data_IF_162668509953
#
_entry.id   IF_162668509953
#
_cell.length_a   1.000
_cell.length_b   1.000
_cell.length_c   1.000
_cell.angle_alpha   90.00
_cell.angle_beta   90.00
_cell.angle_gamma   90.00
#
_symmetry.space_group_name_H-M   'P 1'
#
loop_
_entity.id
_entity.type
_entity.pdbx_description
1 polymer ?
#
# COMPACT_ATOMS: atom_id res chain seq x y z
N UNK A 1 4.44 -6.67 18.55
CA UNK A 1 3.42 -8.01 17.34
C UNK A 1 3.65 -6.51 15.93
N UNK A 2 4.26 -6.05 15.99
CA UNK A 2 4.78 -5.12 14.34
C UNK A 2 5.69 -5.99 13.02
N UNK A 3 6.03 -6.68 13.59
CA UNK A 3 7.40 -7.83 12.39
C UNK A 3 6.23 -8.15 11.51
N UNK A 4 5.21 -9.31 12.42
CA UNK A 4 4.47 -10.28 11.47
C UNK A 4 3.28 -9.48 10.67
N UNK A 5 2.69 -8.29 10.98
CA UNK A 5 2.27 -7.52 10.36
C UNK A 5 2.62 -7.00 8.93
N UNK A 6 3.90 -6.53 9.19
CA UNK A 6 4.76 -6.26 7.69
C UNK A 6 5.20 -7.53 7.10
N UNK A 7 5.18 -8.56 7.71
CA UNK A 7 5.48 -10.12 7.09
C UNK A 7 4.27 -10.46 6.34
N UNK A 8 3.43 -10.44 6.71
CA UNK A 8 2.09 -10.63 6.05
C UNK A 8 1.73 -9.68 4.99
N UNK A 9 2.06 -8.50 5.05
CA UNK A 9 1.75 -7.77 3.64
C UNK A 9 2.57 -7.74 2.49
N UNK A 10 3.58 -8.10 2.76
CA UNK A 10 5.38 -8.42 2.11
C UNK A 10 4.25 -9.82 1.31
N UNK A 11 3.40 -11.27 2.17
CA UNK A 11 3.23 -12.30 1.50
C UNK A 11 2.31 -12.36 0.90
N UNK A 12 1.22 -11.40 1.02
CA UNK A 12 0.01 -11.44 0.19
C UNK A 12 0.50 -10.42 -1.06
N UNK A 13 1.34 -9.14 -1.25
CA UNK A 13 2.31 -8.52 -2.66
C UNK A 13 2.84 -9.40 -3.19
N UNK A 14 3.67 -10.34 -2.65
CA UNK A 14 4.24 -11.42 -3.63
C UNK A 14 3.71 -12.29 -4.01
N UNK A 15 2.39 -12.83 -3.25
CA UNK A 15 1.68 -13.84 -3.92
C UNK A 15 0.85 -13.17 -5.04
N UNK A 16 0.23 -11.63 -4.87
CA UNK A 16 -0.40 -11.36 -6.19
C UNK A 16 0.37 -10.89 -7.09
N UNK A 17 1.50 -10.65 -7.02
CA UNK A 17 2.62 -10.27 -7.84
C UNK A 17 3.18 -11.81 -9.14
N UNK A 18 3.08 -12.98 -7.91
CA UNK A 18 3.19 -14.16 -8.71
C UNK A 18 1.69 -14.38 -9.63
N UNK A 19 1.27 -14.45 -9.03
CA UNK A 19 -0.08 -14.75 -9.67
C UNK A 19 -0.93 -13.96 -10.81
N UNK A 20 -0.91 -12.50 -10.97
CA UNK A 20 -1.49 -11.92 -11.37
C UNK A 20 0.13 -10.42 -12.64
N UNK A 21 0.51 -10.75 -12.13
CA UNK A 21 2.31 -9.79 -12.60
C UNK A 21 2.04 -8.59 -12.41
N UNK A 22 3.11 -7.85 -12.55
CA UNK A 22 3.38 -6.44 -12.07
C UNK A 22 2.46 -5.35 -12.89
N UNK A 23 2.02 -5.97 -13.90
CA UNK A 23 0.83 -4.65 -14.17
C UNK A 23 -0.18 -4.69 -13.72
N UNK A 24 -1.18 -6.26 -13.15
CA UNK A 24 -1.84 -6.07 -12.40
C UNK A 24 -1.80 -5.61 -10.88
N UNK A 25 -0.26 -5.44 -10.16
CA UNK A 25 -0.28 -4.84 -9.68
C UNK A 25 -0.30 -3.62 -9.29
N UNK A 26 0.75 -2.50 -10.61
CA UNK A 26 0.68 -1.31 -10.79
C UNK A 26 -1.28 -0.76 -10.63
N UNK A 27 -1.31 -1.60 -11.45
CA UNK A 27 -3.19 -1.48 -11.63
C UNK A 27 -3.84 -1.34 -10.32
N UNK A 28 -3.87 -2.57 -9.17
CA UNK A 28 -4.31 -2.40 -8.08
C UNK A 28 -3.40 -1.48 -7.03
N UNK A 29 -2.22 -1.21 -7.16
CA UNK A 29 -1.89 0.27 -6.52
C UNK A 29 -2.61 1.24 -6.90
N UNK A 30 -3.08 1.65 -8.01
CA UNK A 30 -3.57 2.95 -8.78
C UNK A 30 -5.12 3.20 -7.71
N UNK A 31 -5.85 1.72 -8.08
CA UNK A 31 -6.87 1.49 -7.17
C UNK A 31 -7.22 1.77 -6.00
N UNK A 32 -6.00 1.24 -5.41
CA UNK A 32 -5.88 1.55 -3.91
C UNK A 32 -5.82 3.11 -3.38
N UNK A 33 -5.50 3.14 -4.12
CA UNK A 33 -4.96 5.00 -4.14
C UNK A 33 -5.72 5.84 -4.18
N UNK A 34 -6.91 5.49 -5.43
CA UNK A 34 -8.37 5.80 -5.98
C UNK A 34 -8.88 5.19 -4.62
N UNK A 35 -9.21 4.16 -4.17
CA UNK A 35 -10.31 3.98 -2.74
C UNK A 35 -10.11 4.22 -1.58
N UNK A 36 -8.48 4.46 -1.31
CA UNK A 36 -8.24 5.37 0.14
C UNK A 36 -8.23 7.13 0.41
N UNK A 37 -8.78 7.59 -1.10
CA UNK A 37 -9.18 8.44 -1.21
C UNK A 37 -11.23 9.14 -1.91
N UNK A 38 -12.06 7.86 -1.45
CA UNK A 38 -13.14 7.44 -1.70
C UNK A 38 -13.81 7.67 -2.98
N UNK A 39 -12.44 7.66 -4.22
CA UNK A 39 -13.60 7.96 -5.21
C UNK A 39 -13.81 6.50 -5.84
N UNK A 40 -12.80 5.43 -5.22
CA UNK A 40 -14.18 3.53 -6.38
C UNK A 40 -14.25 2.67 -4.80
N UNK A 41 -14.13 1.90 -5.41
CA UNK A 41 -14.70 0.71 -4.04
C UNK A 41 -14.11 -0.65 -4.33
N UNK A 42 -13.68 -1.35 -3.48
CA UNK A 42 -13.14 -2.30 -3.57
C UNK A 42 -13.69 -3.51 -4.61
N UNK A 43 -14.81 -3.39 -4.76
CA UNK A 43 -15.56 -4.15 -6.27
C UNK A 43 -15.50 -3.41 -7.29
N UNK A 44 -15.38 -2.52 -7.06
CA UNK A 44 -14.82 -1.17 -8.70
C UNK A 44 -13.54 -1.76 -8.84
N UNK A 45 -12.39 -1.65 -8.25
CA UNK A 45 -11.13 -2.28 -8.63
C UNK A 45 -10.93 -3.60 -8.84
N UNK A 46 -11.83 -4.32 -8.20
CA UNK A 46 -11.56 -5.45 -8.56
C UNK A 46 -11.88 -5.97 -10.23
N UNK A 47 -13.05 -5.38 -10.05
CA UNK A 47 -14.18 -5.10 -11.64
C UNK A 47 -13.20 -4.89 -12.67
N UNK A 48 -12.40 -4.28 -12.45
CA UNK A 48 -11.53 -2.44 -13.32
C UNK A 48 -9.75 -3.66 -13.59
N UNK A 49 -9.11 -4.54 -12.84
CA UNK A 49 -8.73 -4.76 -12.92
C UNK A 49 -8.33 -6.75 -12.92
N UNK A 50 -9.54 -7.07 -13.20
CA UNK A 50 -10.55 -8.27 -13.41
C UNK A 50 -9.36 -9.54 -12.50
N UNK A 51 -10.11 -9.48 -10.95
CA UNK A 51 -9.47 -10.35 -10.14
C UNK A 51 -10.68 -10.15 -9.53
N UNK A 52 -10.93 -11.17 -8.25
CA UNK A 52 -11.46 -11.80 -7.60
C UNK A 52 -11.67 -10.33 -6.47
N UNK A 53 -13.03 -10.00 -5.91
CA UNK A 53 -12.93 -9.12 -4.89
C UNK A 53 -12.67 -9.10 -3.89
N UNK A 54 -12.08 -10.68 -3.21
CA UNK A 54 -11.39 -11.06 -1.99
C UNK A 54 -9.78 -10.32 -2.28
N UNK A 55 -9.60 -11.01 -3.24
CA UNK A 55 -8.02 -11.06 -3.84
C UNK A 55 -7.85 -9.43 -3.84
N UNK A 56 -8.73 -8.22 -4.31
CA UNK A 56 -8.75 -7.30 -4.69
C UNK A 56 -8.32 -6.66 -3.14
N UNK A 57 -9.36 -6.88 -2.33
CA UNK A 57 -9.57 -6.11 -0.99
C UNK A 57 -8.15 -6.66 -0.52
N UNK A 58 -7.58 -7.94 0.00
CA UNK A 58 -6.19 -8.49 0.24
C UNK A 58 -4.88 -7.09 -0.49
N UNK A 59 -4.67 -6.95 -0.91
CA UNK A 59 -3.66 -6.65 -2.25
C UNK A 59 -4.12 -4.80 -2.00
N UNK A 60 -5.25 -4.09 -1.77
CA UNK A 60 -5.89 -3.25 -1.68
C UNK A 60 -5.51 -2.44 -0.46
N UNK A 61 -5.33 -3.36 1.13
CA UNK A 61 -5.09 -3.23 1.70
C UNK A 61 -3.55 -3.29 2.61
N UNK A 62 -2.72 -4.71 1.65
CA UNK A 62 -1.72 -4.83 1.25
C UNK A 62 -0.59 -3.48 1.35
N UNK A 63 -1.17 -2.53 0.03
CA UNK A 63 -0.76 -1.51 -0.17
C UNK A 63 -0.41 -0.30 0.30
N UNK A 64 -1.23 -0.56 1.73
CA UNK A 64 -1.49 1.03 2.40
C UNK A 64 -0.62 1.68 2.20
N UNK A 65 0.47 0.77 2.96
CA UNK A 65 1.84 1.13 4.10
C UNK A 65 3.00 1.89 2.88
N UNK A 66 2.78 1.14 1.66
CA UNK A 66 3.23 1.16 0.41
C UNK A 66 3.02 2.92 0.07
N UNK A 67 1.68 2.97 -0.24
CA UNK A 67 1.09 4.24 -0.44
C UNK A 67 1.37 5.51 0.98
N UNK A 68 1.46 5.19 2.20
CA UNK A 68 2.04 6.00 2.63
C UNK A 68 3.27 6.21 3.01
N UNK A 69 4.06 5.92 2.46
CA UNK A 69 5.71 5.61 2.28
C UNK A 69 5.62 6.40 1.05
N UNK A 70 4.79 6.21 -0.15
CA UNK A 70 5.05 7.27 -0.96
C UNK A 70 4.58 8.29 -0.87
N UNK A 71 3.98 8.65 -0.42
CA UNK A 71 3.32 10.28 0.13
C UNK A 71 4.03 11.14 0.64
N UNK A 72 4.70 10.32 1.52
CA UNK A 72 6.01 11.35 2.08
C UNK A 72 7.04 11.59 1.94
N UNK A 73 7.69 10.38 1.01
CA UNK A 73 8.74 10.06 0.88
C UNK A 73 9.63 9.95 -1.13
N UNK A 74 7.84 9.31 -1.48
CA UNK A 74 8.43 9.40 -3.63
C UNK A 74 8.21 11.11 -4.07
N UNK A 75 9.18 11.81 -4.41
CA UNK A 75 9.01 13.20 -4.95
C UNK A 75 8.10 13.23 -6.64
N UNK A 76 7.59 12.06 -6.84
CA UNK A 76 6.50 11.89 -7.84
C UNK A 76 5.24 11.03 -7.67
N UNK A 77 5.06 11.07 -6.34
CA UNK A 77 3.56 10.34 -5.95
C UNK A 77 2.53 11.59 -6.69
N UNK A 78 2.49 12.26 -6.39
CA UNK A 78 1.64 13.65 -7.29
C UNK A 78 1.31 13.15 -8.66
N UNK A 79 2.59 12.89 -9.29
CA UNK A 79 2.31 12.42 -10.77
C UNK A 79 1.70 10.62 -10.93
N UNK A 80 1.89 10.25 -9.79
CA UNK A 80 0.94 9.11 -9.96
C UNK A 80 -0.59 9.20 -9.58
N UNK A 81 -0.56 10.11 -8.92
CA UNK A 81 -2.02 10.37 -8.17
C UNK A 81 -2.37 11.84 -8.27
N UNK A 82 -2.44 12.15 -9.78
CA UNK A 82 -2.95 13.57 -9.71
C UNK A 82 -4.54 13.97 -8.92
N UNK A 83 -4.98 14.90 -8.39
CA UNK A 83 -6.13 15.46 -7.47
C UNK A 83 -6.34 14.28 -6.36
N UNK A 84 -5.78 13.59 -6.16
CA UNK A 84 -6.21 12.41 -4.77
C UNK A 84 -4.93 12.33 -4.01
N UNK A 85 -3.72 13.09 -3.94
CA UNK A 85 -2.95 12.53 -2.70
C UNK A 85 -3.52 12.58 -1.74
N UNK A 86 -3.73 14.01 -1.48
CA UNK A 86 -4.39 14.91 0.14
C UNK A 86 -5.91 14.04 0.25
N UNK A 87 -6.03 13.36 -0.47
CA UNK A 87 -7.79 12.88 0.33
C UNK A 87 -7.59 11.32 0.63
N UNK A 88 -6.10 10.85 0.04
CA UNK A 88 -5.66 9.59 0.77
C UNK A 88 -6.12 9.47 2.50
N UNK A 89 -6.98 8.54 2.91
CA UNK A 89 -6.97 7.95 3.89
C UNK A 89 -5.92 7.39 4.43
N UNK A 90 -4.83 7.57 4.58
CA UNK A 90 -3.75 6.73 5.11
C UNK A 90 -3.34 6.78 6.52
N UNK A 91 -2.50 5.83 6.71
CA UNK A 91 -1.64 6.04 8.47
C UNK A 91 -0.26 7.26 8.32
N UNK A 92 -0.45 7.81 9.37
CA UNK A 92 0.71 8.22 9.66
C UNK A 92 1.99 7.56 9.82
N UNK A 93 3.16 8.07 9.11
CA UNK A 93 4.65 6.90 9.53
C UNK A 93 5.56 7.79 10.94
N UNK A 94 4.91 8.66 11.74
CA UNK A 94 5.37 8.93 12.79
C UNK A 94 5.55 7.47 14.13
N UNK A 95 4.83 6.90 13.44
CA UNK A 95 4.91 5.14 14.66
C UNK A 95 5.78 4.22 13.70
N UNK A 96 6.31 4.41 12.68
CA UNK A 96 6.62 3.13 11.56
C UNK A 96 8.39 3.81 11.60
N UNK A 97 9.04 4.23 12.59
CA UNK A 97 10.36 4.46 12.86
C UNK A 97 10.82 3.31 13.02
N UNK A 98 11.44 2.85 12.04
CA UNK A 98 12.38 1.53 11.99
C UNK A 98 14.11 2.16 12.14
N UNK A 99 14.00 2.97 13.59
CA UNK A 99 15.13 3.53 13.24
C UNK A 99 15.93 2.65 14.50
N UNK A 100 17.32 2.04 13.99
CA UNK A 100 17.96 1.06 15.21
C UNK A 100 17.92 1.86 15.91
N UNK A 101 17.73 1.69 17.63
CA UNK A 101 17.85 2.03 18.77
C UNK A 101 19.46 1.91 18.88
N UNK A 102 19.41 2.96 18.90
CA UNK A 102 21.35 3.28 19.39
C UNK A 102 21.39 2.01 20.49
N UNK A 103 22.63 1.30 20.59
CA UNK A 103 22.53 0.83 21.15
C UNK A 103 24.01 1.35 22.25
N UNK A 104 23.35 2.09 23.72
CA UNK A 104 24.33 2.13 24.15
C UNK A 104 25.01 1.76 24.80
N UNK A 105 26.22 1.89 24.76
CA UNK A 105 27.53 0.87 25.42
C UNK A 105 27.39 0.93 27.11
N UNK A 106 26.80 -0.19 27.57
CA UNK A 106 27.39 -0.30 29.28
C UNK A 106 29.01 -0.50 29.12
N UNK A 107 28.89 0.66 29.76
CA UNK A 107 29.89 0.47 30.67
C UNK A 107 29.79 -0.33 31.90
#
# INVERSE_FOLDING_TARGET
MHALALQEVDDDIDYFLDRYGTGKLIAALRGAGLHFAGKTTQRMVATDIDVRETEAMMIIYALQPALAVGREHDPFFEYLFPDVADQMELPDLDGADGAPAKSEPHE
#
